data_IF_844123716700
#
_entry.id   IF_844123716700
#
_cell.length_a   1.000
_cell.length_b   1.000
_cell.length_c   1.000
_cell.angle_alpha   90.00
_cell.angle_beta   90.00
_cell.angle_gamma   90.00
#
_symmetry.space_group_name_H-M   'P 1'
#
loop_
_entity.id
_entity.type
_entity.pdbx_description
1 polymer ?
#
# COMPACT_ATOMS: atom_id res chain seq x y z
N UNK A 1 -21.11 -30.30 -7.11
CA UNK A 1 -19.40 -29.89 -6.92
C UNK A 1 -18.93 -30.74 -6.04
N UNK A 2 -17.86 -31.56 -6.19
CA UNK A 2 -17.18 -32.33 -5.37
C UNK A 2 -16.49 -30.91 -4.85
N UNK A 3 -16.21 -30.75 -3.76
CA UNK A 3 -15.45 -29.97 -3.04
C UNK A 3 -14.44 -31.08 -2.57
N UNK A 4 -13.14 -31.17 -2.28
CA UNK A 4 -12.19 -31.66 -2.38
C UNK A 4 -11.89 -31.52 -0.83
N UNK A 5 -11.35 -33.21 -0.03
CA UNK A 5 -10.99 -32.72 1.73
C UNK A 5 -10.24 -31.91 1.77
N UNK A 6 -9.13 -31.62 0.99
CA UNK A 6 -8.56 -30.31 1.84
C UNK A 6 -8.17 -29.31 0.81
N UNK A 7 -8.82 -28.05 1.50
CA UNK A 7 -8.94 -26.92 0.65
C UNK A 7 -8.50 -25.78 1.26
N UNK A 8 -8.54 -24.64 0.59
CA UNK A 8 -7.76 -23.78 1.43
C UNK A 8 -9.13 -22.56 1.46
N UNK A 9 -9.49 -22.55 2.64
CA UNK A 9 -10.06 -20.56 2.67
C UNK A 9 -9.37 -19.59 2.39
N UNK A 10 -9.74 -18.91 0.84
CA UNK A 10 -8.99 -17.93 1.09
C UNK A 10 -9.82 -16.75 0.98
N UNK A 11 -9.20 -15.49 2.13
CA UNK A 11 -9.86 -14.05 2.06
C UNK A 11 -8.73 -13.32 1.97
N UNK A 12 -8.65 -12.14 0.56
CA UNK A 12 -7.55 -11.46 0.14
C UNK A 12 -6.50 -12.49 -0.01
N UNK A 13 -5.27 -12.13 0.56
CA UNK A 13 -3.81 -12.41 1.06
C UNK A 13 -3.81 -13.93 1.91
N UNK A 14 -4.70 -13.52 2.60
CA UNK A 14 -5.12 -15.06 3.74
C UNK A 14 -5.54 -16.28 3.26
N UNK A 15 -4.59 -17.34 3.83
CA UNK A 15 -5.10 -18.81 3.19
C UNK A 15 -5.47 -19.49 5.11
N UNK A 16 -6.37 -20.06 5.30
CA UNK A 16 -6.41 -20.89 6.06
C UNK A 16 -7.00 -22.57 5.92
N UNK A 17 -5.87 -23.70 6.10
CA UNK A 17 -5.87 -24.84 5.27
C UNK A 17 -6.78 -25.71 5.98
N UNK A 18 -8.31 -26.05 5.51
CA UNK A 18 -9.47 -26.85 6.12
C UNK A 18 -9.31 -28.43 5.59
N UNK A 19 -9.62 -28.93 6.15
CA UNK A 19 -9.67 -30.42 6.12
C UNK A 19 -10.94 -30.87 6.40
N UNK A 20 -11.70 -30.80 5.06
CA UNK A 20 -13.39 -31.02 5.78
C UNK A 20 -14.12 -31.86 5.99
N UNK A 21 -13.28 -33.19 6.52
CA UNK A 21 -13.92 -34.02 6.98
C UNK A 21 -13.85 -33.62 8.96
N UNK A 22 -12.80 -32.64 9.31
CA UNK A 22 -12.82 -32.39 10.44
C UNK A 22 -13.94 -30.62 10.82
N UNK A 23 -14.65 -31.64 11.92
CA UNK A 23 -15.49 -30.44 12.45
C UNK A 23 -15.48 -28.94 13.19
N UNK A 24 -14.04 -29.28 13.06
CA UNK A 24 -13.73 -27.16 13.36
C UNK A 24 -13.64 -27.07 12.19
N UNK A 25 -13.00 -27.48 10.50
CA UNK A 25 -13.16 -26.70 9.58
C UNK A 25 -14.47 -26.86 9.20
N UNK A 26 -15.59 -27.34 9.14
CA UNK A 26 -17.20 -26.82 8.47
C UNK A 26 -17.44 -26.20 9.77
N UNK A 27 -16.92 -25.41 10.72
CA UNK A 27 -17.57 -24.68 11.75
C UNK A 27 -16.53 -23.36 11.10
N UNK A 28 -15.13 -23.06 10.73
CA UNK A 28 -15.04 -22.12 10.40
C UNK A 28 -15.83 -21.49 9.02
N UNK A 29 -16.11 -22.84 8.20
CA UNK A 29 -16.61 -22.03 7.22
C UNK A 29 -17.94 -21.69 7.64
N UNK A 30 -18.50 -21.93 8.44
CA UNK A 30 -20.41 -21.72 8.45
C UNK A 30 -19.92 -20.31 9.38
N UNK A 31 -19.30 -20.19 10.25
CA UNK A 31 -18.79 -18.60 11.14
C UNK A 31 -18.64 -17.23 10.17
N UNK A 32 -17.45 -17.49 8.75
CA UNK A 32 -17.39 -17.14 7.90
C UNK A 32 -18.11 -16.63 6.94
N UNK A 33 -19.14 -17.48 6.85
CA UNK A 33 -20.30 -17.53 6.23
C UNK A 33 -21.67 -16.35 7.02
N UNK A 34 -21.45 -16.60 8.19
CA UNK A 34 -22.06 -15.79 9.17
C UNK A 34 -21.85 -14.34 9.10
N UNK A 35 -20.37 -14.20 9.03
CA UNK A 35 -19.53 -12.76 9.10
C UNK A 35 -20.04 -11.96 7.85
N UNK A 36 -20.06 -12.61 6.62
CA UNK A 36 -20.33 -11.78 5.51
C UNK A 36 -21.07 -12.36 4.88
N UNK A 37 -22.82 -13.05 5.50
CA UNK A 37 -23.43 -12.64 4.86
C UNK A 37 -23.70 -13.76 3.88
N UNK A 38 -24.99 -13.15 2.37
CA UNK A 38 -24.93 -13.86 1.51
C UNK A 38 -23.66 -13.81 0.58
N UNK A 39 -22.36 -13.47 0.85
CA UNK A 39 -20.97 -13.51 -0.45
C UNK A 39 -20.40 -14.80 -0.42
N UNK A 40 -20.00 -15.13 -1.76
CA UNK A 40 -19.60 -16.00 -2.05
C UNK A 40 -18.34 -16.04 -1.42
N UNK A 41 -18.02 -17.44 -0.68
CA UNK A 41 -16.71 -17.94 -0.06
C UNK A 41 -15.42 -18.40 -1.45
N UNK A 42 -14.55 -18.17 -1.03
CA UNK A 42 -13.64 -18.63 -2.41
C UNK A 42 -13.02 -20.02 -1.44
N UNK A 43 -13.26 -21.58 -1.64
CA UNK A 43 -12.70 -22.18 -1.51
C UNK A 43 -11.63 -22.93 -2.81
N UNK A 44 -10.55 -22.84 -2.36
CA UNK A 44 -9.20 -23.29 -3.10
C UNK A 44 -8.86 -24.54 -2.74
N UNK A 45 -8.15 -25.33 -3.87
CA UNK A 45 -8.03 -26.92 -4.08
C UNK A 45 -6.77 -26.29 -2.97
N UNK A 46 -6.48 -27.38 -1.88
CA UNK A 46 -5.22 -27.23 -1.26
C UNK A 46 -4.22 -28.28 -2.43
N UNK A 47 -2.90 -27.78 -2.65
CA UNK A 47 -1.85 -28.63 -3.22
C UNK A 47 -1.26 -29.47 -2.85
N UNK A 48 -1.70 -30.73 -3.83
CA UNK A 48 -1.02 -32.27 -3.40
C UNK A 48 0.31 -32.27 -3.77
N UNK A 49 1.60 -31.93 -3.00
CA UNK A 49 3.00 -31.98 -2.99
C UNK A 49 3.60 -32.08 -4.74
N UNK A 50 2.72 -32.55 -5.59
CA UNK A 50 3.05 -32.49 -7.13
C UNK A 50 3.67 -31.36 -8.03
N UNK A 51 3.31 -30.20 -7.34
CA UNK A 51 3.37 -28.80 -7.94
C UNK A 51 4.46 -28.22 -7.39
N UNK A 52 5.70 -28.83 -7.01
CA UNK A 52 7.22 -28.48 -6.09
C UNK A 52 7.75 -28.28 -7.52
N UNK A 53 8.61 -26.93 -7.76
CA UNK A 53 9.48 -26.96 -8.37
C UNK A 53 10.92 -27.19 -7.96
N UNK A 54 11.90 -27.84 -8.58
CA UNK A 54 13.18 -28.19 -8.37
C UNK A 54 14.45 -27.42 -8.58
N UNK A 55 15.10 -26.91 -7.65
CA UNK A 55 16.22 -26.45 -7.85
C UNK A 55 17.64 -27.22 -7.52
N UNK A 56 18.52 -27.10 -7.61
CA UNK A 56 19.81 -27.63 -7.27
C UNK A 56 19.83 -27.81 -5.82
N UNK A 57 19.00 -26.66 -4.80
CA UNK A 57 18.76 -26.16 -3.39
C UNK A 57 17.39 -27.27 -3.21
N UNK A 58 16.65 -27.92 -3.87
CA UNK A 58 15.77 -28.66 -3.37
C UNK A 58 14.82 -28.39 -4.01
N UNK A 59 13.02 -28.68 -3.93
CA UNK A 59 11.86 -28.08 -3.99
C UNK A 59 11.81 -27.30 -3.59
N UNK A 60 10.80 -26.32 -4.43
CA UNK A 60 10.13 -24.82 -4.17
C UNK A 60 8.67 -24.94 -4.54
N UNK A 61 8.13 -24.13 -3.44
CA UNK A 61 6.22 -23.81 -3.97
C UNK A 61 6.40 -22.66 -4.86
N UNK A 62 5.97 -22.75 -5.71
CA UNK A 62 6.12 -21.59 -7.04
C UNK A 62 4.64 -21.15 -7.38
N UNK A 63 4.39 -20.19 -7.21
CA UNK A 63 3.33 -19.93 -7.57
C UNK A 63 3.19 -18.71 -9.16
N UNK A 64 2.16 -19.50 -9.62
CA UNK A 64 2.06 -18.98 -11.00
C UNK A 64 0.89 -18.01 -11.28
N UNK A 65 1.22 -16.65 -11.56
CA UNK A 65 -0.01 -16.03 -11.96
C UNK A 65 -0.75 -16.08 -13.41
N UNK A 66 -1.38 -16.61 -14.00
CA UNK A 66 -1.43 -16.62 -15.42
C UNK A 66 -2.40 -15.42 -15.72
N UNK A 67 -2.58 -13.94 -16.15
CA UNK A 67 -3.36 -13.48 -16.43
C UNK A 67 -4.65 -13.78 -17.73
N UNK A 68 -5.74 -13.83 -17.12
CA UNK A 68 -6.80 -14.33 -18.04
C UNK A 68 -7.55 -13.56 -18.60
N UNK A 69 -7.54 -12.59 -20.24
CA UNK A 69 -8.56 -12.18 -20.80
C UNK A 69 -9.30 -12.35 -21.85
N UNK A 70 -10.56 -11.54 -21.42
CA UNK A 70 -11.15 -11.85 -22.12
C UNK A 70 -11.80 -11.52 -23.75
N UNK A 71 -11.65 -12.70 -24.67
CA UNK A 71 -11.26 -12.30 -26.37
C UNK A 71 -12.33 -11.82 -26.62
N UNK A 72 -13.45 -11.04 -26.35
CA UNK A 72 -14.49 -9.89 -27.06
C UNK A 72 -14.14 -8.54 -27.73
N UNK A 73 -12.97 -8.73 -27.78
CA UNK A 73 -13.07 -7.14 -29.15
C UNK A 73 -11.24 -7.41 -29.18
N UNK A 74 -10.91 -7.30 -30.20
CA UNK A 74 -9.56 -6.77 -30.77
C UNK A 74 -8.73 -5.46 -30.17
N UNK A 75 -8.52 -5.51 -28.90
CA UNK A 75 -7.82 -4.81 -28.48
C UNK A 75 -6.64 -4.80 -29.25
N UNK A 76 -6.69 -3.81 -29.56
CA UNK A 76 -5.22 -2.69 -30.20
C UNK A 76 -4.30 -3.60 -29.06
N UNK A 77 -3.26 -4.21 -29.09
CA UNK A 77 -2.25 -4.54 -28.70
C UNK A 77 -1.46 -3.26 -28.51
N UNK A 78 -1.95 -2.66 -27.36
CA UNK A 78 -1.24 -1.20 -26.41
C UNK A 78 -0.03 -1.60 -25.70
N UNK A 79 0.32 -3.20 -25.41
CA UNK A 79 1.63 -3.57 -25.00
C UNK A 79 2.61 -3.86 -25.66
N UNK A 80 3.62 -3.16 -26.08
CA UNK A 80 4.90 -3.45 -26.74
C UNK A 80 4.97 -4.78 -26.58
N UNK A 81 5.01 -6.09 -27.76
CA UNK A 81 5.95 -7.29 -27.51
C UNK A 81 6.69 -7.63 -27.25
N UNK A 82 7.78 -7.18 -26.75
CA UNK A 82 8.75 -7.10 -26.16
C UNK A 82 8.78 -7.14 -24.65
N UNK A 83 8.87 -8.14 -24.29
CA UNK A 83 8.72 -8.48 -22.45
C UNK A 83 10.12 -7.90 -21.97
N UNK A 84 10.35 -6.56 -21.38
CA UNK A 84 11.80 -6.13 -20.61
C UNK A 84 11.41 -6.73 -19.62
N UNK A 85 12.89 -7.74 -19.55
CA UNK A 85 13.13 -8.34 -18.35
C UNK A 85 13.63 -7.38 -17.85
N UNK A 86 13.28 -7.32 -16.50
CA UNK A 86 14.02 -6.07 -15.25
C UNK A 86 15.00 -7.08 -14.28
N UNK A 87 16.50 -6.71 -14.25
CA UNK A 87 17.13 -7.58 -13.57
C UNK A 87 16.73 -7.13 -11.74
N UNK A 88 16.87 -8.18 -11.51
CA UNK A 88 16.61 -8.36 -10.03
C UNK A 88 17.70 -6.58 -8.83
N UNK A 89 18.59 -7.14 -9.52
CA UNK A 89 19.50 -5.91 -8.73
C UNK A 89 18.89 -4.40 -8.81
N UNK A 90 18.21 -4.45 -9.84
CA UNK A 90 17.93 -2.59 -10.65
C UNK A 90 16.26 -2.36 -9.62
N UNK A 91 15.62 -3.55 -8.98
CA UNK A 91 14.64 -3.43 -8.10
C UNK A 91 14.79 -2.99 -6.78
N UNK A 92 16.37 -3.37 -6.69
CA UNK A 92 16.97 -3.03 -5.04
C UNK A 92 17.65 -1.97 -4.61
N UNK A 93 16.67 -1.32 -4.29
CA UNK A 93 18.38 -0.16 -3.27
C UNK A 93 18.21 -0.08 -1.98
N UNK A 94 19.72 -0.64 -1.95
CA UNK A 94 20.50 -0.93 -0.47
C UNK A 94 20.47 0.27 0.34
N UNK A 95 20.53 0.46 1.13
CA UNK A 95 20.76 1.48 2.19
C UNK A 95 22.03 1.87 2.32
N UNK A 96 21.85 3.66 1.95
CA UNK A 96 22.88 4.26 1.88
C UNK A 96 23.38 4.52 0.32
N UNK A 97 22.74 3.48 -0.84
CA UNK A 97 23.27 3.70 -2.08
C UNK A 97 22.53 5.01 -2.92
N UNK A 98 20.84 4.97 -2.93
CA UNK A 98 20.32 6.36 -3.48
C UNK A 98 19.31 6.38 -2.06
N UNK A 99 19.08 5.35 -1.38
CA UNK A 99 17.77 5.35 0.02
C UNK A 99 18.35 5.18 0.81
N UNK A 100 17.33 5.49 1.74
CA UNK A 100 17.38 5.21 2.97
C UNK A 100 15.89 5.00 3.20
N UNK A 101 15.87 3.64 3.93
CA UNK A 101 13.79 2.83 4.41
C UNK A 101 14.07 2.40 5.87
N UNK A 102 13.45 3.38 6.38
CA UNK A 102 13.13 3.25 7.69
C UNK A 102 11.69 2.43 7.69
N UNK A 103 11.77 1.21 8.64
CA UNK A 103 10.30 0.80 9.33
C UNK A 103 10.23 1.15 10.88
N UNK A 104 9.20 2.86 11.18
CA UNK A 104 8.91 3.38 12.52
C UNK A 104 8.00 2.51 13.00
N UNK A 105 8.26 1.76 14.37
CA UNK A 105 7.37 0.99 15.05
C UNK A 105 7.08 1.59 16.14
N UNK A 106 5.64 2.17 16.03
CA UNK A 106 4.82 3.04 16.99
C UNK A 106 3.28 2.57 17.04
N UNK A 107 2.94 2.84 18.06
CA UNK A 107 1.26 2.51 18.47
C UNK A 107 0.54 3.00 17.66
N UNK A 108 -0.42 2.60 17.06
CA UNK A 108 -1.71 3.30 15.75
C UNK A 108 -2.19 4.36 16.03
N UNK A 109 -2.46 4.45 17.52
CA UNK A 109 -3.06 5.86 17.89
C UNK A 109 -2.08 7.14 17.61
N UNK A 110 -0.92 6.51 17.66
CA UNK A 110 -0.01 7.89 17.57
C UNK A 110 0.66 7.99 16.09
N UNK A 111 0.45 7.47 15.16
CA UNK A 111 1.27 7.42 14.07
C UNK A 111 0.37 8.91 13.40
N UNK A 112 -0.41 9.36 13.67
CA UNK A 112 -0.56 10.53 12.85
C UNK A 112 0.11 12.31 13.92
N UNK A 113 0.87 11.57 14.91
CA UNK A 113 1.32 12.44 15.47
C UNK A 113 3.03 12.29 15.23
N UNK A 114 3.67 11.17 14.69
CA UNK A 114 4.59 10.94 14.28
C UNK A 114 4.88 11.05 12.92
N UNK A 115 3.74 11.48 12.04
CA UNK A 115 3.86 11.44 11.03
C UNK A 115 4.10 13.16 10.59
N UNK A 116 2.84 13.73 11.91
CA UNK A 116 2.74 15.40 11.11
C UNK A 116 3.36 16.26 12.15
N UNK A 117 4.24 15.71 13.53
CA UNK A 117 5.05 16.50 13.79
C UNK A 117 6.51 15.86 13.60
N UNK A 118 6.90 14.83 14.02
CA UNK A 118 8.47 14.14 13.96
C UNK A 118 8.89 13.85 12.74
N UNK A 119 8.24 13.28 11.42
CA UNK A 119 9.02 12.75 10.34
C UNK A 119 8.65 14.21 9.72
N UNK A 120 7.91 15.32 9.77
CA UNK A 120 7.29 16.68 9.15
C UNK A 120 8.41 17.37 8.87
N UNK A 121 8.94 17.35 10.19
CA UNK A 121 9.64 18.64 11.17
C UNK A 121 11.30 18.34 10.73
N UNK A 122 11.67 16.91 11.01
CA UNK A 122 12.54 16.33 10.47
C UNK A 122 12.73 16.37 9.28
N UNK A 123 11.97 15.92 8.43
CA UNK A 123 12.25 15.73 6.96
C UNK A 123 12.17 17.51 6.33
N UNK A 124 11.69 17.95 6.97
CA UNK A 124 11.53 19.52 6.41
C UNK A 124 13.03 20.18 6.33
N UNK A 125 13.48 20.20 8.15
CA UNK A 125 14.72 20.35 8.16
C UNK A 125 16.12 19.81 7.42
N UNK A 126 15.95 18.16 6.90
CA UNK A 126 17.10 18.00 6.05
C UNK A 126 17.27 18.76 4.36
N UNK A 127 15.70 18.76 4.41
CA UNK A 127 15.47 19.27 2.56
C UNK A 127 16.27 21.09 2.53
N UNK A 128 16.03 21.38 4.06
CA UNK A 128 16.08 22.94 3.65
C UNK A 128 18.27 22.79 3.25
N UNK A 129 18.82 22.18 3.90
CA UNK A 129 19.79 21.87 4.15
C UNK A 129 20.71 21.04 3.20
N UNK A 130 20.28 19.44 2.63
CA UNK A 130 20.34 18.92 1.54
C UNK A 130 19.94 17.89 0.05
N UNK A 131 19.77 18.11 -0.46
CA UNK A 131 19.22 17.54 -1.12
C UNK A 131 18.82 16.60 -0.99
N UNK A 132 17.40 16.49 -0.54
CA UNK A 132 16.90 14.92 -0.33
C UNK A 132 15.42 15.22 -0.88
N UNK A 133 14.42 14.15 -0.87
CA UNK A 133 13.24 13.99 -1.28
C UNK A 133 12.75 12.67 -0.22
N UNK A 134 11.39 12.74 0.22
CA UNK A 134 11.16 11.32 1.01
C UNK A 134 9.95 11.72 1.07
N UNK A 135 9.14 9.82 1.02
CA UNK A 135 8.34 9.71 1.19
C UNK A 135 8.20 9.05 2.37
N UNK A 136 6.12 8.67 2.72
CA UNK A 136 6.01 7.57 3.87
C UNK A 136 4.88 7.04 3.47
N UNK A 137 4.80 5.48 4.04
CA UNK A 137 3.37 4.62 3.97
C UNK A 137 2.97 4.62 5.56
N UNK A 138 1.88 4.30 5.62
CA UNK A 138 1.55 3.41 6.97
C UNK A 138 1.32 1.78 6.68
N UNK A 139 1.75 1.03 7.19
CA UNK A 139 1.68 -0.50 7.07
C UNK A 139 1.51 -1.34 8.61
N UNK A 140 1.24 -1.94 8.53
CA UNK A 140 0.38 -2.96 9.63
C UNK A 140 1.04 -4.57 9.51
N UNK A 141 1.85 -5.21 8.60
CA UNK A 141 2.38 -6.22 8.81
C UNK A 141 4.30 -6.18 9.66
N UNK A 142 4.06 -6.86 10.06
CA UNK A 142 3.60 -7.71 11.26
C UNK A 142 2.98 -6.68 12.28
N UNK A 143 2.98 -5.78 12.01
CA UNK A 143 2.71 -4.72 13.36
C UNK A 143 2.11 -3.09 12.83
N UNK A 144 1.62 -2.18 13.08
CA UNK A 144 1.70 -0.95 12.73
C UNK A 144 2.76 -0.70 13.03
N UNK A 145 3.34 0.14 11.67
CA UNK A 145 4.55 1.06 11.63
C UNK A 145 4.40 1.75 10.67
N UNK A 146 5.16 3.38 10.27
CA UNK A 146 5.87 3.88 9.13
C UNK A 146 6.85 3.41 8.45
N UNK A 147 6.54 3.21 7.02
CA UNK A 147 7.42 3.14 6.52
C UNK A 147 8.06 4.89 5.39
N UNK A 148 9.15 4.95 6.02
CA UNK A 148 9.57 6.42 5.83
C UNK A 148 10.73 6.01 4.71
N UNK A 149 11.41 6.24 3.92
CA UNK A 149 12.28 6.48 2.78
C UNK A 149 12.66 7.56 2.47
N UNK A 150 14.24 7.71 2.28
CA UNK A 150 14.24 9.55 1.98
C UNK A 150 15.20 8.80 1.15
N UNK A 151 15.37 9.76 -0.10
CA UNK A 151 15.89 9.55 -1.21
C UNK A 151 16.83 10.82 -1.29
N UNK A 152 18.35 10.47 -1.88
CA UNK A 152 19.51 11.13 -1.63
C UNK A 152 20.20 10.52 -2.90
N UNK A 153 21.71 11.77 -2.89
CA UNK A 153 22.66 10.86 -3.42
C UNK A 153 23.93 9.76 -2.26
N UNK A 154 24.38 9.17 -2.48
CA UNK A 154 25.63 8.26 -1.83
C UNK A 154 26.00 9.36 -0.42
N UNK A 155 26.69 10.35 -1.06
CA UNK A 155 27.48 11.39 0.01
C UNK A 155 26.42 12.24 1.11
N UNK A 156 24.99 12.38 0.05
CA UNK A 156 23.99 13.25 0.89
C UNK A 156 23.58 12.29 2.00
N UNK A 157 23.71 11.24 1.75
CA UNK A 157 22.86 9.58 2.91
C UNK A 157 23.92 9.64 4.16
N UNK A 158 25.35 9.87 3.90
CA UNK A 158 26.27 9.29 4.62
C UNK A 158 26.68 10.89 5.43
N UNK A 159 26.49 12.22 4.98
CA UNK A 159 26.18 13.45 5.59
C UNK A 159 25.44 13.67 6.39
N UNK A 160 24.05 13.04 6.22
CA UNK A 160 22.81 13.42 7.03
C UNK A 160 22.70 12.21 8.13
N UNK A 161 23.31 11.34 7.94
CA UNK A 161 23.30 10.04 9.01
C UNK A 161 23.86 10.32 10.52
N UNK A 162 24.73 10.96 10.74
CA UNK A 162 24.70 11.30 12.31
C UNK A 162 23.45 12.22 12.92
N UNK A 163 22.93 12.96 11.66
CA UNK A 163 21.34 13.59 12.24
C UNK A 163 20.43 12.40 12.70
N UNK A 164 20.12 11.47 11.72
CA UNK A 164 18.82 10.35 11.46
C UNK A 164 19.35 9.54 12.79
N UNK A 165 20.65 9.21 13.42
CA UNK A 165 20.95 8.53 14.29
C UNK A 165 20.48 9.66 15.66
N UNK A 166 20.98 10.67 15.85
CA UNK A 166 20.02 11.83 16.72
C UNK A 166 18.40 11.74 17.04
N UNK A 167 17.91 12.22 15.76
CA UNK A 167 16.47 11.54 16.03
C UNK A 167 16.16 10.84 15.92
N UNK A 168 16.56 9.55 15.69
CA UNK A 168 16.14 7.86 16.59
C UNK A 168 16.23 7.92 17.24
N UNK A 169 17.41 8.40 18.36
CA UNK A 169 17.34 8.35 19.87
C UNK A 169 16.69 9.24 20.62
N UNK A 170 15.86 9.75 19.73
CA UNK A 170 15.01 11.16 20.44
C UNK A 170 13.59 10.63 20.44
N UNK A 171 13.13 9.78 19.20
CA UNK A 171 11.69 9.38 19.04
C UNK A 171 11.57 8.22 19.98
N UNK A 172 12.77 7.62 20.40
CA UNK A 172 13.29 6.13 21.18
C UNK A 172 12.85 7.00 22.94
N UNK A 173 13.63 8.07 23.03
CA UNK A 173 13.48 8.62 24.33
C UNK A 173 12.30 8.95 24.32
N UNK A 174 11.49 10.19 23.94
CA UNK A 174 9.85 10.28 23.91
C UNK A 174 9.31 9.36 23.87
N UNK A 175 9.36 8.02 23.37
CA UNK A 175 8.61 6.99 23.39
C UNK A 175 7.46 7.11 21.96
N UNK A 176 7.94 7.59 21.21
CA UNK A 176 7.18 7.81 19.87
C UNK A 176 6.98 6.62 19.52
N UNK A 177 8.04 5.85 19.22
CA UNK A 177 8.46 4.66 18.50
C UNK A 177 8.98 3.51 19.57
N UNK A 178 8.70 1.86 19.37
CA UNK A 178 9.09 1.20 20.50
C UNK A 178 10.28 0.31 19.65
N UNK A 179 10.45 0.42 18.19
CA UNK A 179 11.34 -0.13 17.68
C UNK A 179 11.42 0.34 16.34
N UNK A 180 13.14 -0.02 15.85
CA UNK A 180 12.99 0.83 14.62
C UNK A 180 14.12 -0.37 13.26
N UNK A 181 14.27 -0.23 12.63
CA UNK A 181 14.39 -1.24 11.43
C UNK A 181 14.74 0.10 9.88
N UNK A 182 15.98 -0.55 9.61
CA UNK A 182 16.63 0.00 8.59
C UNK A 182 16.30 -1.15 7.50
N UNK A 183 15.91 -1.47 6.02
CA UNK A 183 15.53 -2.43 5.16
C UNK A 183 15.71 -1.81 3.65
N UNK A 184 15.86 -2.67 3.11
CA UNK A 184 16.29 -2.88 1.67
C UNK A 184 15.18 -2.69 1.12
N UNK A 185 14.92 -1.35 -0.14
CA UNK A 185 13.95 -0.87 -0.50
C UNK A 185 13.73 -1.26 -1.97
N UNK A 186 13.01 -2.67 -1.75
CA UNK A 186 12.54 -3.18 -3.11
C UNK A 186 11.38 -2.46 -4.07
N UNK A 187 11.81 -1.72 -4.94
CA UNK A 187 10.69 -0.83 -5.98
C UNK A 187 9.70 -1.53 -6.36
N UNK A 188 8.81 -1.89 -6.62
CA UNK A 188 7.67 -2.62 -7.13
C UNK A 188 7.89 -2.04 -9.07
N UNK A 189 8.89 -2.46 -9.68
CA UNK A 189 8.69 -1.70 -10.90
C UNK A 189 8.16 -1.91 -11.64
N UNK A 190 7.62 -3.27 -12.09
CA UNK A 190 6.65 -3.76 -12.57
C UNK A 190 4.87 -3.21 -12.78
N UNK A 191 5.18 -3.00 -11.32
CA UNK A 191 3.70 -2.69 -10.52
C UNK A 191 3.32 -1.17 -11.34
N UNK A 192 4.31 -0.40 -11.27
CA UNK A 192 4.52 1.14 -11.41
C UNK A 192 4.61 1.08 -13.50
N UNK A 193 4.69 -0.08 -13.84
CA UNK A 193 4.68 0.28 -15.70
C UNK A 193 5.90 0.20 -16.23
N UNK A 194 7.19 0.15 -15.49
CA UNK A 194 8.83 -0.29 -15.64
C UNK A 194 9.48 1.33 -15.01
N UNK A 195 10.71 0.98 -15.03
CA UNK A 195 11.90 1.88 -14.07
C UNK A 195 11.09 3.61 -14.66
N UNK A 196 11.18 3.82 -15.73
CA UNK A 196 10.46 5.34 -15.75
C UNK A 196 9.29 5.83 -15.24
N UNK A 197 8.21 4.83 -15.52
CA UNK A 197 7.23 5.30 -14.86
C UNK A 197 6.85 5.28 -13.68
N UNK A 198 8.15 4.08 -12.61
CA UNK A 198 7.93 4.14 -11.71
C UNK A 198 9.11 5.50 -10.70
N UNK A 199 9.87 5.77 -11.22
CA UNK A 199 10.55 7.25 -10.97
C UNK A 199 9.80 8.06 -10.89
N UNK A 200 8.46 8.38 -12.14
CA UNK A 200 7.13 9.36 -11.53
C UNK A 200 6.37 9.15 -10.20
N UNK A 201 5.95 7.44 -10.25
CA UNK A 201 5.05 7.64 -9.41
C UNK A 201 6.08 7.51 -7.73
N UNK A 202 7.16 7.48 -7.88
CA UNK A 202 8.19 8.15 -6.66
C UNK A 202 8.07 9.78 -6.22
N UNK A 203 7.89 10.38 -7.57
CA UNK A 203 7.75 12.27 -7.36
C UNK A 203 6.23 12.31 -7.08
N UNK A 204 5.12 11.48 -7.42
CA UNK A 204 3.79 11.44 -6.67
C UNK A 204 3.93 11.04 -5.25
N UNK A 205 4.73 10.41 -4.91
CA UNK A 205 4.71 9.88 -3.59
C UNK A 205 5.30 10.89 -2.42
N UNK A 206 6.12 11.64 -3.37
CA UNK A 206 6.71 12.86 -2.58
C UNK A 206 5.61 13.72 -2.14
N UNK A 207 5.34 14.10 -3.18
CA UNK A 207 3.68 15.28 -3.25
C UNK A 207 2.67 14.60 -2.16
N UNK A 208 2.46 13.49 -2.30
CA UNK A 208 1.65 12.80 -1.65
C UNK A 208 1.61 12.89 -0.57
N UNK A 209 2.80 12.41 0.66
CA UNK A 209 3.05 12.64 1.64
C UNK A 209 3.35 13.84 2.38
N UNK A 210 4.03 14.86 1.37
CA UNK A 210 3.78 16.56 1.44
C UNK A 210 2.17 16.88 2.29
N UNK A 211 1.17 16.25 0.97
CA UNK A 211 0.01 16.84 1.27
C UNK A 211 -0.54 16.09 2.86
N UNK A 212 -0.41 14.60 2.79
CA UNK A 212 -1.02 14.34 4.07
C UNK A 212 -0.34 14.55 5.18
N UNK A 213 1.18 14.71 5.45
CA UNK A 213 1.52 15.44 6.56
C UNK A 213 0.97 16.56 7.19
N UNK A 214 0.91 17.54 6.18
CA UNK A 214 0.40 18.84 6.62
C UNK A 214 -1.49 18.59 6.53
N UNK A 215 -2.10 18.11 6.16
CA UNK A 215 -3.54 18.11 6.38
C UNK A 215 -3.57 17.00 8.17
N UNK A 216 -2.27 15.92 8.71
CA UNK A 216 -2.47 15.80 9.75
C UNK A 216 -2.32 16.61 10.81
N UNK A 217 -1.37 17.63 10.48
CA UNK A 217 -0.89 18.90 11.63
C UNK A 217 -1.66 19.59 11.42
N UNK A 218 -2.16 20.01 10.21
CA UNK A 218 -3.49 21.07 10.29
C UNK A 218 -4.81 20.17 11.47
N UNK A 219 -5.27 18.91 11.36
CA UNK A 219 -6.20 18.55 11.96
C UNK A 219 -5.79 18.41 13.26
N UNK A 220 -4.85 17.86 14.27
CA UNK A 220 -3.89 18.54 15.23
C UNK A 220 -3.80 19.27 15.49
N UNK A 221 -3.60 20.01 15.01
CA UNK A 221 -3.66 21.41 15.46
C UNK A 221 -4.97 22.15 15.89
N UNK A 222 -6.10 21.38 15.50
CA UNK A 222 -7.63 22.51 15.12
C UNK A 222 -7.67 23.48 14.24
N UNK A 223 -7.10 23.39 12.90
CA UNK A 223 -7.29 24.50 12.45
C UNK A 223 -7.86 23.95 11.16
N UNK A 224 -7.86 22.25 11.26
CA UNK A 224 -9.06 21.75 9.80
C UNK A 224 -9.64 20.49 10.71
N UNK A 225 -11.22 21.15 10.53
CA UNK A 225 -12.42 20.72 11.27
C UNK A 225 -12.75 19.41 10.12
N UNK A 226 -12.19 19.53 9.43
CA UNK A 226 -12.71 18.34 7.88
C UNK A 226 -12.51 16.86 8.40
N UNK A 227 -13.75 16.17 8.43
CA UNK A 227 -13.53 14.11 8.93
C UNK A 227 -12.55 13.76 7.58
N UNK A 228 -11.71 12.69 8.30
CA UNK A 228 -10.45 12.08 7.61
C UNK A 228 -11.29 11.92 6.33
N UNK A 229 -12.67 10.76 6.86
CA UNK A 229 -13.55 10.25 5.66
C UNK A 229 -13.79 11.18 4.46
N UNK A 230 -13.87 12.51 4.51
CA UNK A 230 -14.63 13.49 3.71
C UNK A 230 -12.61 14.66 3.09
N UNK A 231 -11.87 14.02 3.46
CA UNK A 231 -10.51 14.30 2.99
C UNK A 231 -10.42 13.16 2.09
N UNK A 232 -10.14 12.11 2.39
CA UNK A 232 -10.03 10.79 1.23
C UNK A 232 -10.76 10.98 0.10
N UNK A 233 -12.29 11.36 0.12
CA UNK A 233 -13.36 11.51 -0.80
C UNK A 233 -12.34 12.26 -1.33
N UNK A 234 -12.32 13.47 -1.13
CA UNK A 234 -11.74 14.55 -1.89
C UNK A 234 -10.35 14.23 -2.85
N UNK A 235 -9.55 13.95 -2.10
CA UNK A 235 -8.04 13.27 -2.72
C UNK A 235 -8.74 12.39 -3.74
N UNK A 236 -9.65 11.69 -3.64
CA UNK A 236 -9.75 10.38 -4.70
C UNK A 236 -10.13 11.05 -5.65
N UNK A 237 -11.03 12.36 -5.72
CA UNK A 237 -11.55 12.86 -6.85
C UNK A 237 -10.63 13.54 -7.20
N UNK A 238 -9.58 14.15 -6.56
CA UNK A 238 -8.50 15.19 -7.34
C UNK A 238 -7.56 14.51 -8.03
N UNK A 239 -7.08 12.74 -7.58
CA UNK A 239 -6.28 12.27 -7.80
C UNK A 239 -7.20 11.77 -9.69
N UNK A 240 -7.64 11.31 -9.50
CA UNK A 240 -9.23 10.89 -10.62
C UNK A 240 -9.35 11.91 -11.73
N UNK A 241 -9.45 12.91 -11.52
CA UNK A 241 -9.20 14.16 -12.24
C UNK A 241 -8.08 14.21 -12.82
N UNK A 242 -6.75 14.44 -12.08
CA UNK A 242 -5.51 14.22 -12.73
C UNK A 242 -5.10 13.69 -13.86
N UNK A 243 -5.42 12.33 -13.16
CA UNK A 243 -5.62 11.21 -15.03
C UNK A 243 -6.27 11.41 -15.61
N UNK A 244 -7.24 11.18 -15.11
CA UNK A 244 -8.38 11.23 -16.19
C UNK A 244 -9.13 12.35 -16.92
N UNK A 245 -9.17 12.70 -18.39
CA UNK A 245 -9.23 13.96 -18.79
C UNK A 245 -11.11 14.44 -18.38
N UNK A 246 -12.07 13.11 -18.78
CA UNK A 246 -13.12 13.70 -18.60
C UNK A 246 -13.99 12.53 -17.43
N UNK A 247 -15.07 13.14 -17.29
CA UNK A 247 -15.95 12.72 -16.57
C UNK A 247 -16.28 11.49 -16.45
N UNK A 248 -16.42 10.84 -17.78
CA UNK A 248 -17.26 9.57 -18.09
C UNK A 248 -15.97 8.07 -17.41
N UNK A 249 -14.69 8.59 -17.97
CA UNK A 249 -13.38 7.83 -17.78
C UNK A 249 -13.03 7.97 -16.22
N UNK A 250 -13.45 8.98 -15.17
CA UNK A 250 -13.50 8.91 -14.46
C UNK A 250 -14.33 8.23 -13.56
N UNK A 251 -15.40 7.91 -14.05
CA UNK A 251 -16.75 7.75 -13.02
C UNK A 251 -16.44 5.76 -13.23
N UNK A 252 -15.75 5.61 -14.48
CA UNK A 252 -16.09 4.38 -14.92
C UNK A 252 -14.75 3.67 -14.13
N UNK A 253 -13.11 4.50 -14.00
CA UNK A 253 -12.51 4.16 -12.82
C UNK A 253 -12.93 3.59 -11.66
N UNK A 254 -13.90 4.89 -11.09
CA UNK A 254 -14.20 4.56 -9.42
C UNK A 254 -15.46 3.02 -9.61
N UNK A 255 -15.56 2.82 -10.98
CA UNK A 255 -17.34 2.09 -10.53
C UNK A 255 -16.49 0.85 -10.74
N UNK A 256 -14.77 0.67 -11.41
CA UNK A 256 -14.60 -0.59 -11.17
C UNK A 256 -13.40 -1.11 -10.12
N UNK A 257 -13.51 0.17 -9.41
CA UNK A 257 -12.18 -0.06 -8.05
C UNK A 257 -12.87 -0.03 -6.66
N UNK A 258 -14.39 0.02 -7.09
CA UNK A 258 -14.91 0.58 -5.70
C UNK A 258 -16.43 0.01 -5.90
N UNK A 259 -16.81 -0.85 -5.08
CA UNK A 259 -18.24 -1.73 -4.67
C UNK A 259 -18.88 -1.13 -4.06
N UNK A 260 -19.94 -0.94 -4.87
CA UNK A 260 -21.48 0.67 -3.86
C UNK A 260 -22.16 0.36 -3.09
N UNK A 261 -22.50 -0.99 -2.96
CA UNK A 261 -23.31 -1.54 -2.12
C UNK A 261 -23.33 -1.39 -0.48
N UNK A 262 -22.02 -1.00 -0.11
CA UNK A 262 -21.47 -1.75 1.73
C UNK A 262 -21.89 0.20 1.97
N UNK A 263 -21.77 1.18 1.67
CA UNK A 263 -21.65 2.82 2.09
C UNK A 263 -22.70 3.45 1.49
N UNK A 264 -23.65 3.16 0.68
CA UNK A 264 -24.85 4.13 0.56
C UNK A 264 -25.99 4.74 1.36
N UNK A 265 -25.65 3.46 2.21
CA UNK A 265 -26.86 4.87 3.58
C UNK A 265 -25.66 5.66 4.23
N UNK A 266 -24.64 5.86 4.43
CA UNK A 266 -23.49 6.63 4.94
C UNK A 266 -23.63 7.69 3.45
N UNK A 267 -23.08 7.73 2.86
CA UNK A 267 -23.39 8.62 1.28
C UNK A 267 -24.08 9.31 1.51
N UNK A 268 -25.32 8.92 1.60
CA UNK A 268 -26.75 9.31 1.75
C UNK A 268 -26.80 10.44 2.58
N UNK A 269 -26.40 10.20 3.58
CA UNK A 269 -26.18 11.41 4.95
C UNK A 269 -25.26 12.88 4.58
N UNK A 270 -24.31 12.16 3.64
CA UNK A 270 -23.37 12.68 4.04
C UNK A 270 -23.43 13.76 2.51
N UNK A 271 -23.99 13.17 1.77
CA UNK A 271 -24.04 14.05 0.03
C UNK A 271 -24.12 15.36 0.33
N UNK A 272 -24.85 16.25 0.57
CA UNK A 272 -25.35 17.59 0.85
C UNK A 272 -23.72 18.10 1.20
N UNK A 273 -22.94 17.98 2.42
CA UNK A 273 -21.97 17.87 2.43
C UNK A 273 -20.99 18.02 1.34
N UNK A 274 -20.96 16.89 1.01
CA UNK A 274 -20.01 16.33 -0.15
C UNK A 274 -19.94 17.39 -1.13
N UNK A 275 -21.33 17.41 -1.80
CA UNK A 275 -21.83 18.51 -3.13
C UNK A 275 -20.89 19.77 -3.00
N UNK A 276 -21.42 20.31 -1.19
CA UNK A 276 -21.60 21.82 -0.94
C UNK A 276 -19.34 22.08 -1.21
N UNK A 277 -18.64 20.65 -0.46
CA UNK A 277 -16.93 20.48 -0.62
C UNK A 277 -16.60 20.85 -1.95
N UNK A 278 -16.65 19.70 -3.02
CA UNK A 278 -16.34 19.88 -4.23
C UNK A 278 -16.91 20.89 -5.31
N UNK A 279 -17.41 21.65 -4.61
CA UNK A 279 -18.22 23.07 -5.77
C UNK A 279 -19.13 22.51 -6.69
N UNK A 280 -19.96 21.52 -6.63
CA UNK A 280 -20.54 20.62 -7.60
C UNK A 280 -22.01 21.18 -7.62
#
# INVERSE_FOLDING_TARGET
KNIPDDSYLTEADDRIKLVLKKELSIRIIFDEFKKHGSRDLILERAETGENITYSGEGGHTTEIVVPLFRKEKELQNIYPAEKVIIERKKHLELPFENWLYFNLYCNSNREDELIAFDIMDFCEELKEKYDVEYFFMRYVDPKPHVRLRVKGTQEVLLQIYPLIIKWQHQLLDDGIIGDLKISIYDREIERYGGLHLMDIAEQVFFIDSFIVESILRMKRLGVLAMDQEDIAIISIIMYTQGFYENFEEQMNFLAINYHTSDFMSEFKKKKQRLVSLCGC
#
